data_IF_573183526591
#
_entry.id   IF_573183526591
#
_cell.length_a   1.000
_cell.length_b   1.000
_cell.length_c   1.000
_cell.angle_alpha   90.00
_cell.angle_beta   90.00
_cell.angle_gamma   90.00
#
_symmetry.space_group_name_H-M   'P 1'
#
loop_
_entity.id
_entity.type
_entity.pdbx_description
1 polymer ?
#
# COMPACT_ATOMS: atom_id res chain seq x y z
N UNK A 1 -0.36 17.21 -5.65
CA UNK A 1 -0.87 17.44 -6.71
C UNK A 1 -1.59 16.10 -6.69
N UNK A 2 -0.65 14.88 -6.89
CA UNK A 2 -1.94 13.73 -7.21
C UNK A 2 -2.83 13.20 -6.36
N UNK A 3 -3.25 13.58 -5.31
CA UNK A 3 -4.13 12.89 -4.35
C UNK A 3 -5.55 14.38 -4.87
N UNK A 4 -5.32 15.24 -4.76
CA UNK A 4 -6.25 16.71 -5.62
C UNK A 4 -6.39 16.46 -7.02
N UNK A 5 -5.98 15.60 -8.01
CA UNK A 5 -6.55 15.50 -9.21
C UNK A 5 -7.44 14.21 -8.83
N UNK A 6 -7.19 13.52 -8.35
CA UNK A 6 -7.87 12.49 -8.14
C UNK A 6 -9.21 12.87 -6.96
N UNK A 7 -9.46 13.46 -5.73
CA UNK A 7 -10.78 14.14 -5.32
C UNK A 7 -11.21 14.96 -6.65
N UNK A 8 -10.49 15.43 -7.69
CA UNK A 8 -11.73 16.29 -8.60
C UNK A 8 -11.90 15.74 -9.51
N UNK A 9 -11.67 14.01 -9.73
CA UNK A 9 -11.92 13.34 -10.50
C UNK A 9 -13.52 12.53 -10.23
N UNK A 10 -13.07 11.97 -9.25
CA UNK A 10 -14.11 11.09 -8.34
C UNK A 10 -14.49 11.52 -7.40
N UNK A 11 -14.33 12.13 -6.87
CA UNK A 11 -14.76 12.98 -5.34
C UNK A 11 -14.00 12.66 -4.47
N UNK A 12 -13.93 13.30 -3.18
CA UNK A 12 -13.37 13.09 -1.67
C UNK A 12 -13.32 11.50 -1.23
N UNK A 13 -12.29 10.83 -1.11
CA UNK A 13 -12.66 9.91 -0.13
C UNK A 13 -13.09 10.05 1.24
N UNK A 14 -14.50 9.38 1.51
CA UNK A 14 -14.54 9.57 2.82
C UNK A 14 -15.74 8.20 2.90
N UNK A 15 -17.10 8.52 3.01
CA UNK A 15 -17.94 8.05 3.52
C UNK A 15 -18.80 7.40 2.55
N UNK A 16 -18.74 8.11 1.41
CA UNK A 16 -19.49 7.70 0.07
C UNK A 16 -18.69 6.77 -0.70
N UNK A 17 -18.73 5.54 -1.31
CA UNK A 17 -18.41 4.59 -2.64
C UNK A 17 -18.30 5.63 -4.03
N UNK A 18 -17.63 5.79 -4.81
CA UNK A 18 -17.84 6.20 -6.23
C UNK A 18 -18.33 5.10 -6.81
N UNK A 19 -18.94 5.53 -7.68
CA UNK A 19 -19.63 4.59 -8.90
C UNK A 19 -17.87 4.55 -10.15
N UNK A 20 -17.52 3.58 -10.29
CA UNK A 20 -16.39 3.50 -10.87
C UNK A 20 -17.00 2.50 -11.83
N UNK A 21 -17.30 3.51 -13.27
CA UNK A 21 -17.41 2.84 -14.94
C UNK A 21 -16.89 2.10 -15.36
N UNK A 22 -15.50 1.97 -14.77
CA UNK A 22 -13.98 0.96 -15.83
C UNK A 22 -13.04 0.35 -14.39
N UNK A 23 -12.17 -0.12 -15.36
CA UNK A 23 -10.82 -0.76 -14.06
C UNK A 23 -10.23 0.15 -14.00
N UNK A 24 -9.69 1.09 -14.71
CA UNK A 24 -8.25 2.38 -14.92
C UNK A 24 -9.09 3.50 -13.54
N UNK A 25 -10.09 3.46 -13.31
CA UNK A 25 -10.72 3.96 -12.48
C UNK A 25 -10.48 3.92 -11.09
N UNK A 26 -10.62 2.72 -11.24
CA UNK A 26 -10.47 1.99 -9.50
C UNK A 26 -8.80 2.00 -9.46
N UNK A 27 -7.99 1.73 -10.47
CA UNK A 27 -6.62 1.83 -9.96
C UNK A 27 -6.35 2.90 -9.71
N UNK A 28 -6.52 4.29 -10.56
CA UNK A 28 -6.78 6.04 -10.13
C UNK A 28 -6.92 6.16 -9.04
N UNK A 29 -8.07 5.30 -8.49
CA UNK A 29 -8.90 5.23 -7.15
C UNK A 29 -7.69 5.06 -5.67
N UNK A 30 -6.80 3.58 -5.83
CA UNK A 30 -5.81 3.21 -5.28
C UNK A 30 -4.84 3.68 -5.23
N UNK A 31 -3.98 4.37 -7.02
CA UNK A 31 -2.64 5.25 -6.65
C UNK A 31 -3.03 6.44 -6.20
N UNK A 32 -3.95 7.07 -6.54
CA UNK A 32 -4.58 8.60 -5.66
C UNK A 32 -4.14 8.25 -4.20
N UNK A 33 -4.91 7.20 -3.68
CA UNK A 33 -5.32 7.38 -2.24
C UNK A 33 -3.74 6.83 -1.60
N UNK A 34 -2.84 5.99 -2.40
CA UNK A 34 -1.47 5.21 -2.19
C UNK A 34 -0.74 6.92 -1.91
N UNK A 35 -0.73 8.09 -2.95
CA UNK A 35 0.15 8.88 -3.06
C UNK A 35 -0.59 10.29 -2.31
N UNK A 36 -1.90 10.19 -1.58
CA UNK A 36 -2.40 10.87 -0.77
C UNK A 36 -1.39 10.47 0.48
N UNK A 37 -1.66 9.20 0.71
CA UNK A 37 -0.69 8.43 2.13
C UNK A 37 0.75 8.54 2.01
N UNK A 38 1.08 8.80 1.18
CA UNK A 38 2.85 8.95 0.89
C UNK A 38 2.76 10.50 1.22
N UNK A 39 2.25 11.25 1.18
CA UNK A 39 2.56 12.92 0.83
C UNK A 39 2.57 13.17 2.38
N UNK A 40 1.26 12.92 3.20
CA UNK A 40 0.45 12.83 4.63
C UNK A 40 2.14 12.34 5.35
N UNK A 41 2.72 11.09 5.21
CA UNK A 41 3.92 10.28 5.91
C UNK A 41 5.08 11.23 5.33
N UNK A 42 5.27 12.09 4.34
CA UNK A 42 6.48 12.80 3.75
C UNK A 42 6.85 14.06 4.77
N UNK A 43 5.27 14.90 4.88
CA UNK A 43 4.98 15.74 6.01
C UNK A 43 5.39 15.81 7.17
N UNK A 44 4.87 14.39 7.71
CA UNK A 44 5.07 14.02 9.20
C UNK A 44 6.73 13.92 9.45
N UNK A 45 7.41 13.05 8.60
CA UNK A 45 8.62 13.05 8.48
C UNK A 45 9.74 14.97 8.60
N UNK A 46 8.70 15.20 7.88
CA UNK A 46 9.06 17.12 7.83
C UNK A 46 8.71 18.03 8.85
N UNK A 47 8.07 17.27 9.86
CA UNK A 47 7.72 17.84 10.79
C UNK A 47 6.49 19.47 10.70
N UNK A 48 6.18 18.77 9.70
CA UNK A 48 4.48 19.02 8.99
C UNK A 48 5.05 20.58 8.28
N UNK A 49 5.80 20.78 7.83
CA UNK A 49 6.55 21.73 7.03
C UNK A 49 5.37 22.15 5.86
N UNK A 50 4.83 20.90 5.38
CA UNK A 50 3.75 21.62 3.89
C UNK A 50 2.37 22.26 4.72
N UNK A 51 2.08 20.74 6.06
CA UNK A 51 1.01 21.31 6.71
C UNK A 51 -0.77 20.43 6.02
N UNK A 52 0.08 19.43 5.27
CA UNK A 52 -0.95 18.19 4.42
C UNK A 52 -2.05 18.02 5.58
N UNK A 53 -3.14 17.85 5.12
CA UNK A 53 -4.72 17.52 6.21
C UNK A 53 -4.10 16.18 6.72
N UNK A 54 -4.24 16.55 8.21
CA UNK A 54 -4.20 15.14 8.64
C UNK A 54 -5.60 14.25 8.77
N UNK A 55 -6.61 14.56 7.83
CA UNK A 55 -7.89 14.03 7.53
C UNK A 55 -7.47 12.92 6.20
N UNK A 56 -6.40 12.68 5.66
CA UNK A 56 -5.90 12.19 4.21
C UNK A 56 -5.60 10.79 4.53
N UNK A 57 -5.30 10.33 5.78
CA UNK A 57 -4.65 8.91 5.98
C UNK A 57 -6.08 8.24 6.33
N UNK A 58 -7.11 8.42 7.22
CA UNK A 58 -8.70 8.14 7.70
C UNK A 58 -9.32 8.11 5.87
N UNK A 59 -9.61 9.19 5.16
CA UNK A 59 -9.99 9.37 4.45
C UNK A 59 -9.28 8.29 2.88
N UNK A 60 -8.23 7.99 2.73
CA UNK A 60 -8.01 7.07 2.22
C UNK A 60 -8.17 5.36 2.87
N UNK A 61 -8.05 5.27 3.90
CA UNK A 61 -8.47 3.79 4.52
C UNK A 61 -10.30 3.93 3.89
N UNK A 62 -10.67 5.08 4.56
CA UNK A 62 -12.44 4.40 4.02
C UNK A 62 -12.63 4.54 2.44
N UNK A 63 -11.69 5.32 1.42
CA UNK A 63 -11.95 5.39 0.47
C UNK A 63 -11.46 3.76 -0.53
N UNK A 64 -10.52 3.20 0.42
CA UNK A 64 -9.64 1.65 0.28
C UNK A 64 -10.98 0.77 0.68
N UNK A 65 -11.94 0.88 1.29
CA UNK A 65 -13.00 -0.11 1.80
C UNK A 65 -13.71 -0.29 0.58
N UNK A 66 -14.01 0.42 -0.07
CA UNK A 66 -15.03 0.50 -1.49
C UNK A 66 -14.49 -0.89 -2.03
N UNK A 67 -12.92 -1.02 -2.22
CA UNK A 67 -12.52 -1.95 -3.00
C UNK A 67 -11.73 -3.57 -2.19
N UNK A 68 -12.21 -3.12 -0.82
CA UNK A 68 -11.52 -4.47 0.25
C UNK A 68 -12.42 -5.18 0.35
N UNK A 69 -13.23 -5.73 -0.95
CA UNK A 69 -14.03 -7.25 -0.94
C UNK A 69 -13.16 -8.11 -1.39
N UNK A 70 -13.82 -9.33 -1.46
CA UNK A 70 -13.05 -10.63 -1.71
C UNK A 70 -12.78 -10.03 -3.54
N UNK A 71 -13.85 -10.03 -4.59
CA UNK A 71 -13.79 -9.57 -5.36
C UNK A 71 -12.47 -8.90 -6.04
N UNK A 72 -12.81 -7.92 -5.32
CA UNK A 72 -11.54 -6.50 -5.41
C UNK A 72 -10.39 -6.56 -4.86
N UNK A 73 -10.41 -7.72 -3.90
CA UNK A 73 -8.63 -7.77 -3.63
C UNK A 73 -8.36 -8.89 -4.64
N UNK A 74 -8.78 -10.20 -5.35
CA UNK A 74 -8.88 -10.77 -6.27
C UNK A 74 -8.15 -10.14 -7.46
N UNK A 75 -9.03 -9.18 -8.25
CA UNK A 75 -8.25 -8.18 -9.36
C UNK A 75 -7.37 -7.20 -8.89
N UNK A 76 -7.34 -7.23 -8.21
CA UNK A 76 -6.11 -6.40 -7.74
C UNK A 76 -4.96 -6.65 -6.70
N UNK A 77 -4.98 -7.56 -6.98
CA UNK A 77 -3.37 -8.55 -6.10
C UNK A 77 -3.73 -8.42 -4.92
N UNK A 78 -4.37 -8.09 -3.95
CA UNK A 78 -4.58 -8.01 -2.72
C UNK A 78 -4.40 -6.61 -2.38
N UNK A 79 -4.17 -5.57 -3.21
CA UNK A 79 -3.25 -4.33 -3.44
C UNK A 79 -4.74 -3.10 -1.84
N UNK A 80 -6.01 -3.53 -2.22
CA UNK A 80 -6.98 -2.73 -1.45
C UNK A 80 -6.64 -2.90 -0.18
N UNK A 81 -6.72 -4.36 0.40
CA UNK A 81 -6.30 -4.72 1.61
C UNK A 81 -5.08 -4.17 2.03
N UNK A 82 -4.08 -4.47 1.26
CA UNK A 82 -2.61 -3.46 1.58
C UNK A 82 -3.01 -2.52 1.83
N UNK A 83 -3.23 -1.45 1.19
CA UNK A 83 -3.64 -0.12 1.52
C UNK A 83 -4.42 0.30 2.77
N UNK A 84 -5.48 -0.27 3.14
CA UNK A 84 -6.00 -0.66 4.59
C UNK A 84 -5.76 -0.67 5.51
N UNK A 85 -4.69 -1.96 5.41
CA UNK A 85 -3.89 -2.80 6.91
C UNK A 85 -2.61 -2.00 6.70
N UNK A 86 -1.99 -1.35 5.87
CA UNK A 86 -0.80 -0.38 6.61
C UNK A 86 -1.42 1.09 6.91
N UNK A 87 -2.33 1.04 6.98
CA UNK A 87 -3.14 2.94 7.72
C UNK A 87 -3.60 2.17 8.92
N UNK A 88 -3.79 0.87 9.17
CA UNK A 88 -4.19 0.55 10.77
C UNK A 88 -3.15 0.52 11.33
N UNK A 89 -2.06 0.15 10.78
CA UNK A 89 -0.56 0.12 11.85
C UNK A 89 0.28 1.34 11.80
N UNK A 90 -0.73 2.41 11.33
CA UNK A 90 0.41 3.67 11.22
C UNK A 90 -1.01 4.68 11.85
N UNK A 91 -2.40 4.53 11.73
CA UNK A 91 -3.06 5.64 12.15
C UNK A 91 -3.68 5.16 13.30
N UNK A 92 -3.86 5.65 14.48
CA UNK A 92 -4.04 5.38 15.74
C UNK A 92 -5.83 5.04 15.68
N UNK A 93 -6.23 4.14 16.22
CA UNK A 93 -8.07 4.24 16.18
C UNK A 93 -8.75 3.76 14.57
N UNK A 94 -8.20 3.65 13.91
CA UNK A 94 -8.47 3.33 12.48
C UNK A 94 -8.95 2.08 12.45
N UNK A 95 -8.10 1.10 13.21
CA UNK A 95 -8.15 -0.13 13.39
C UNK A 95 -9.73 -0.65 13.32
N UNK A 96 -10.48 -1.66 12.65
CA UNK A 96 -11.91 -2.11 12.95
C UNK A 96 -11.41 -3.12 14.46
N UNK A 97 -12.25 -3.20 15.37
CA UNK A 97 -12.27 -3.95 16.63
C UNK A 97 -11.86 -5.47 15.81
N UNK A 98 -10.79 -5.82 16.71
CA UNK A 98 -10.97 -7.78 16.40
C UNK A 98 -10.38 -7.86 15.41
N UNK A 99 -9.42 -6.74 14.34
CA UNK A 99 -8.41 -7.37 13.59
C UNK A 99 -7.59 -6.79 13.44
N UNK A 100 -6.56 -7.93 13.69
CA UNK A 100 -4.99 -7.78 13.67
C UNK A 100 -4.75 -7.09 11.86
N UNK A 101 -4.24 -5.72 11.97
CA UNK A 101 -3.04 -5.44 10.75
C UNK A 101 -2.10 -6.02 9.94
N UNK A 102 -1.34 -6.86 11.07
CA UNK A 102 -0.28 -7.39 10.23
C UNK A 102 -0.79 -8.75 9.78
N UNK A 103 -1.56 -9.59 10.23
CA UNK A 103 -2.18 -10.69 9.63
C UNK A 103 -3.08 -10.39 8.42
N UNK A 104 -3.83 -9.21 8.51
CA UNK A 104 -3.99 -9.08 6.71
C UNK A 104 -3.28 -8.63 5.63
N UNK A 105 -2.16 -7.58 6.17
CA UNK A 105 -1.02 -7.64 5.25
C UNK A 105 -0.87 -8.67 4.70
N UNK A 106 -0.38 -9.74 5.66
CA UNK A 106 0.03 -11.17 5.24
C UNK A 106 -0.55 -12.16 3.70
N UNK A 107 -2.14 -11.73 4.41
CA UNK A 107 -3.22 -12.16 3.63
C UNK A 107 -2.87 -11.26 2.46
N UNK A 108 -2.75 -10.02 2.21
CA UNK A 108 -2.79 -8.83 0.86
C UNK A 108 -1.40 -9.17 0.28
N UNK A 109 -0.25 -9.60 0.72
CA UNK A 109 0.91 -9.53 0.57
C UNK A 109 0.49 -11.59 -0.17
N UNK A 110 0.26 -12.28 0.03
CA UNK A 110 0.16 -13.74 -0.19
C UNK A 110 -0.45 -13.61 -1.63
N UNK A 111 -1.46 -12.93 -1.57
CA UNK A 111 -2.91 -12.53 -3.13
C UNK A 111 -1.51 -11.82 -4.04
N UNK A 112 -1.11 -10.62 -3.72
CA UNK A 112 0.01 -10.61 -4.94
C UNK A 112 0.80 -11.05 -5.03
N UNK A 113 1.76 -12.25 -4.41
CA UNK A 113 2.39 -13.08 -4.84
C UNK A 113 1.85 -14.22 -6.21
N UNK A 114 0.70 -14.45 -5.67
CA UNK A 114 0.51 -15.55 -6.29
C UNK A 114 -0.51 -15.02 -7.48
N UNK A 115 -0.29 -13.96 -7.80
CA UNK A 115 -1.23 -13.30 -8.83
C UNK A 115 0.53 -12.55 -9.70
N UNK A 116 1.66 -12.70 -9.10
CA UNK A 116 2.87 -12.07 -9.46
C UNK A 116 2.95 -10.44 -9.85
N UNK A 117 2.16 -9.84 -9.09
CA UNK A 117 1.85 -8.66 -8.74
C UNK A 117 2.18 -8.41 -7.41
N UNK A 118 3.49 -7.92 -6.68
CA UNK A 118 4.05 -7.65 -5.57
C UNK A 118 4.06 -6.43 -4.45
N UNK A 119 3.47 -6.06 -5.03
CA UNK A 119 3.20 -4.34 -4.61
C UNK A 119 2.82 -4.34 -2.79
N UNK A 120 1.98 -5.28 -2.84
CA UNK A 120 1.72 -5.58 -1.06
C UNK A 120 2.61 -5.92 -0.56
N UNK A 121 3.71 -6.47 -1.05
CA UNK A 121 4.89 -6.94 -0.25
C UNK A 121 5.53 -5.68 0.19
N UNK A 122 6.03 -4.63 -0.99
CA UNK A 122 6.61 -3.25 -1.34
C UNK A 122 6.00 -2.49 0.17
N UNK A 123 4.67 -2.75 -0.01
CA UNK A 123 3.69 -1.87 1.49
C UNK A 123 4.40 -2.34 2.75
N UNK A 124 4.11 -3.70 3.16
CA UNK A 124 4.21 -3.95 3.82
C UNK A 124 5.85 -3.95 4.50
N UNK A 125 6.18 -4.65 3.52
CA UNK A 125 8.02 -3.81 3.58
C UNK A 125 8.06 -2.03 4.46
N UNK A 126 7.49 -1.28 3.86
CA UNK A 126 7.91 0.15 4.47
C UNK A 126 6.92 0.55 5.92
N UNK A 127 5.89 -0.26 5.92
CA UNK A 127 5.04 -0.10 7.16
C UNK A 127 6.04 -0.29 8.39
N UNK A 128 6.26 -2.13 7.97
CA UNK A 128 7.68 -2.33 9.22
C UNK A 128 8.79 -2.06 9.19
N UNK A 129 9.66 -1.34 8.17
CA UNK A 129 10.50 -0.35 8.32
C UNK A 129 10.41 0.94 9.02
N UNK A 130 8.96 1.57 8.92
CA UNK A 130 8.61 2.42 9.65
C UNK A 130 8.49 2.13 11.32
N UNK A 131 7.89 1.08 11.31
CA UNK A 131 7.10 0.48 12.67
C UNK A 131 8.86 -0.23 13.50
N UNK A 132 9.70 -0.02 12.56
CA UNK A 132 11.42 -0.29 13.30
C UNK A 132 11.24 -2.30 13.33
N UNK A 133 10.30 -2.86 12.64
CA UNK A 133 10.07 -3.73 12.21
C UNK A 133 11.23 -4.56 12.08
N UNK A 134 12.83 -4.88 11.87
CA UNK A 134 13.26 -5.26 11.04
C UNK A 134 13.58 -6.58 10.79
N UNK A 135 12.84 -7.53 11.62
CA UNK A 135 12.93 -8.80 11.40
C UNK A 135 11.65 -9.26 10.30
N UNK A 136 10.97 -8.65 10.32
CA UNK A 136 9.33 -8.33 9.24
C UNK A 136 10.15 -8.09 7.97
N UNK A 137 10.39 -6.90 7.58
CA UNK A 137 11.22 -6.17 6.47
C UNK A 137 12.27 -7.20 5.77
N UNK A 138 13.41 -8.29 6.78
CA UNK A 138 14.46 -8.84 6.14
C UNK A 138 13.33 -10.37 5.68
N UNK A 139 12.74 -10.61 6.34
CA UNK A 139 11.62 -11.86 5.54
C UNK A 139 11.05 -11.75 4.53
N UNK A 140 10.00 -10.41 4.34
CA UNK A 140 9.53 -9.77 3.32
C UNK A 140 10.55 -10.08 1.82
N UNK A 141 11.36 -9.15 2.35
CA UNK A 141 12.82 -9.23 1.40
C UNK A 141 13.21 -10.57 0.38
N UNK A 142 12.95 -11.59 1.18
CA UNK A 142 13.98 -12.64 1.04
C UNK A 142 12.82 -13.87 0.24
N UNK A 143 11.77 -13.17 0.97
CA UNK A 143 10.62 -14.12 0.21
C UNK A 143 10.08 -13.56 -0.82
N UNK A 144 9.91 -12.15 -1.21
CA UNK A 144 9.78 -11.23 -2.71
C UNK A 144 11.02 -11.84 -3.21
N UNK A 145 12.25 -11.70 -3.23
CA UNK A 145 13.15 -12.92 -3.77
C UNK A 145 13.35 -14.02 -4.12
N UNK A 146 12.22 -14.96 -3.33
CA UNK A 146 11.76 -16.27 -3.94
C UNK A 146 11.11 -16.09 -5.01
N UNK A 147 10.00 -15.55 -4.43
CA UNK A 147 8.60 -15.04 -5.33
C UNK A 147 9.23 -14.66 -7.09
N UNK A 148 10.06 -13.86 -7.07
CA UNK A 148 10.73 -13.57 -8.45
C UNK A 148 11.51 -14.56 -8.69
N UNK A 149 11.57 -15.29 -8.56
CA UNK A 149 12.58 -16.41 -8.98
C UNK A 149 11.12 -17.47 -9.12
N UNK A 150 10.20 -17.94 -8.52
CA UNK A 150 9.45 -18.87 -8.79
C UNK A 150 8.15 -18.59 -9.44
N UNK A 151 7.32 -17.33 -9.45
CA UNK A 151 6.37 -16.79 -10.27
C UNK A 151 6.90 -16.07 -11.09
N UNK A 152 5.98 -15.95 -12.03
CA UNK A 152 6.31 -14.94 -13.01
C UNK A 152 5.93 -13.33 -13.22
N UNK A 153 6.80 -12.49 -13.02
CA UNK A 153 6.01 -11.27 -12.92
C UNK A 153 4.42 -10.67 -13.85
N UNK A 154 3.82 -10.86 -13.78
CA UNK A 154 2.53 -10.35 -14.43
C UNK A 154 2.63 -9.51 -15.11
N UNK A 155 2.12 -9.63 -16.97
CA UNK A 155 2.61 -8.94 -17.99
C UNK A 155 1.83 -7.78 -18.21
N UNK A 156 0.55 -7.84 -17.40
CA UNK A 156 -0.52 -6.62 -17.57
C UNK A 156 0.22 -5.49 -16.99
N UNK A 157 0.69 -6.13 -15.48
CA UNK A 157 1.05 -5.52 -14.32
C UNK A 157 2.50 -5.13 -14.33
N UNK A 158 3.28 -4.77 -15.74
CA UNK A 158 4.42 -4.80 -14.94
C UNK A 158 5.00 -4.04 -14.20
N UNK A 159 4.41 -2.47 -14.28
CA UNK A 159 4.76 -1.46 -13.89
C UNK A 159 4.78 -1.25 -12.20
N UNK A 160 3.95 -1.81 -11.77
CA UNK A 160 3.54 -1.93 -10.01
C UNK A 160 4.47 -2.94 -9.87
N UNK A 161 4.95 -3.96 -10.77
CA UNK A 161 5.84 -5.19 -10.74
C UNK A 161 7.30 -5.08 -10.31
N UNK A 162 7.56 -3.57 -11.22
CA UNK A 162 8.83 -2.99 -11.35
C UNK A 162 9.05 -2.25 -9.53
N UNK A 163 8.29 -1.28 -9.92
CA UNK A 163 8.46 -0.62 -8.54
C UNK A 163 8.01 -1.09 -7.38
N UNK A 164 7.85 -2.43 -7.18
CA UNK A 164 7.88 -2.92 -6.22
C UNK A 164 9.27 -3.77 -5.92
N UNK A 165 9.63 -4.10 -6.64
CA UNK A 165 11.24 -4.83 -6.27
C UNK A 165 12.02 -3.81 -6.53
N UNK A 166 11.60 -2.35 -7.55
CA UNK A 166 12.70 -1.57 -6.63
C UNK A 166 12.84 -0.89 -5.43
N UNK A 167 11.57 -0.80 -4.77
CA UNK A 167 11.37 -0.15 -2.99
C UNK A 167 12.12 -1.18 -2.47
N UNK A 168 11.78 -2.64 -2.61
CA UNK A 168 12.54 -3.42 -1.50
C UNK A 168 13.82 -3.70 -1.87
N UNK A 169 14.17 -3.30 -2.91
CA UNK A 169 15.98 -3.26 -3.57
C UNK A 169 16.51 -2.04 -2.57
N UNK A 170 15.95 -0.78 -2.53
CA UNK A 170 16.08 0.32 -1.97
C UNK A 170 16.14 0.40 -0.40
N UNK A 171 15.21 -0.24 0.51
CA UNK A 171 14.88 -0.69 1.30
C UNK A 171 16.08 -1.60 1.96
N UNK A 172 16.99 -2.98 1.10
CA UNK A 172 17.58 -3.81 1.45
C UNK A 172 19.32 -3.04 1.08
N UNK A 173 19.67 -2.20 0.48
CA UNK A 173 20.43 -1.28 0.31
C UNK A 173 20.61 -0.75 1.64
N UNK A 174 19.63 0.62 1.91
CA UNK A 174 19.73 0.98 3.53
C UNK A 174 19.86 -0.23 4.50
N UNK A 175 19.51 -0.62 4.77
CA UNK A 175 19.75 -1.76 5.82
C UNK A 175 21.50 -2.58 5.85
N UNK A 176 21.82 -2.54 4.31
CA UNK A 176 23.04 -3.04 4.20
C UNK A 176 23.98 -2.00 4.60
N UNK A 177 23.96 -0.78 4.40
CA UNK A 177 24.53 0.85 4.43
C UNK A 177 24.50 1.21 6.20
N UNK A 178 22.88 0.98 6.49
CA UNK A 178 22.52 1.44 8.28
C UNK A 178 23.50 0.49 9.06
N UNK A 179 24.10 -0.46 8.58
CA UNK A 179 25.21 -1.33 9.34
C UNK A 179 26.44 -2.05 9.32
N UNK A 180 26.74 -1.10 8.75
CA UNK A 180 27.92 -0.68 8.48
C UNK A 180 28.66 0.63 9.13
#
# INVERSE_FOLDING_TARGET
ASYQALVRALGEPGDDCPLFDNDFEQLIWMIGSVAGLQAALADVQANMAVGVPFNVAPKAERGMACLDDQKHNRKWWGLPKAIRSSLWTIVPGVTPEGVDPWAELDKARQLGMDEGVRLPSALDALVSYNDSNMQRVRNIIREHANSVQSTASNREYRMPASASSDLLLELSDRLWTENT
#
